data_IF_573949792671
#
_entry.id   IF_573949792671
#
_cell.length_a   1.000
_cell.length_b   1.000
_cell.length_c   1.000
_cell.angle_alpha   90.00
_cell.angle_beta   90.00
_cell.angle_gamma   90.00
#
_symmetry.space_group_name_H-M   'P 1'
#
loop_
_entity.id
_entity.type
_entity.pdbx_description
1 polymer ?
#
# COMPACT_ATOMS: atom_id res chain seq x y z
N UNK A 1 -13.99 -0.40 13.34
CA UNK A 1 -12.50 -1.33 13.46
C UNK A 1 -11.64 -0.05 13.43
N UNK A 2 -10.90 -0.19 14.37
CA UNK A 2 -9.49 0.73 15.01
C UNK A 2 -8.85 1.12 13.48
N UNK A 3 -8.83 1.98 13.14
CA UNK A 3 -7.81 2.40 11.79
C UNK A 3 -6.03 1.42 12.35
N UNK A 4 -5.79 2.14 13.69
CA UNK A 4 -4.54 1.80 14.10
C UNK A 4 -4.71 -0.49 13.92
N UNK A 5 -5.92 -0.83 14.54
CA UNK A 5 -5.58 -2.12 14.86
C UNK A 5 -5.20 -2.83 13.46
N UNK A 6 -5.51 -2.04 12.20
CA UNK A 6 -4.88 -3.15 10.97
C UNK A 6 -3.68 -2.72 10.54
N UNK A 7 -2.84 -2.02 11.45
CA UNK A 7 -1.29 -1.85 10.74
C UNK A 7 -0.47 -2.75 11.81
N UNK A 8 0.06 -3.87 11.28
CA UNK A 8 0.82 -5.06 12.04
C UNK A 8 2.01 -4.49 12.37
N UNK A 9 2.47 -4.44 13.72
CA UNK A 9 3.98 -4.19 14.03
C UNK A 9 5.08 -5.31 13.58
N UNK A 10 4.64 -6.88 13.94
CA UNK A 10 5.55 -7.78 13.18
C UNK A 10 4.79 -8.57 12.10
N UNK A 11 5.76 -8.92 11.26
CA UNK A 11 5.06 -9.33 9.77
C UNK A 11 4.61 -10.88 9.87
N UNK A 12 4.66 -11.50 11.42
CA UNK A 12 4.37 -12.69 11.80
C UNK A 12 3.00 -12.84 11.86
N UNK A 13 1.99 -12.13 12.23
CA UNK A 13 0.93 -11.75 12.60
C UNK A 13 0.15 -11.86 11.29
N UNK A 14 0.77 -12.11 9.75
CA UNK A 14 0.26 -11.45 8.56
C UNK A 14 -0.23 -13.07 7.96
N UNK A 15 -1.70 -13.67 7.61
CA UNK A 15 -2.32 -14.23 7.46
C UNK A 15 -1.24 -14.85 5.86
N UNK A 16 -1.41 -16.39 6.66
CA UNK A 16 -0.63 -17.39 4.80
C UNK A 16 -1.48 -17.51 3.61
N UNK A 17 -3.09 -17.35 3.96
CA UNK A 17 -3.63 -17.24 2.80
C UNK A 17 -4.13 -16.14 2.75
N UNK A 18 -3.07 -15.09 1.82
CA UNK A 18 -3.71 -13.43 1.56
C UNK A 18 -3.40 -13.12 0.37
N UNK A 19 -3.77 -12.11 -0.11
CA UNK A 19 -3.62 -11.30 -1.56
C UNK A 19 -2.43 -10.05 -0.55
N UNK A 20 -1.46 -10.35 -1.19
CA UNK A 20 -0.26 -8.88 -1.03
C UNK A 20 -0.43 -8.08 -1.79
N UNK A 21 -0.31 -6.63 -1.57
CA UNK A 21 -0.45 -5.47 -2.51
C UNK A 21 0.70 -4.59 -2.12
N UNK A 22 1.20 -4.51 -3.05
CA UNK A 22 2.75 -3.60 -2.08
C UNK A 22 2.29 -1.91 -3.52
N UNK A 23 2.53 -0.93 -2.52
CA UNK A 23 2.87 0.00 -3.24
C UNK A 23 3.64 1.03 -1.95
N UNK A 24 4.11 2.23 -2.77
CA UNK A 24 4.57 3.34 -1.76
C UNK A 24 3.14 4.27 -1.39
N UNK A 25 2.06 4.29 -1.63
CA UNK A 25 0.80 5.45 -1.34
C UNK A 25 0.88 6.57 -0.75
N UNK A 26 2.49 7.04 -1.52
CA UNK A 26 3.04 8.82 -1.38
C UNK A 26 1.86 9.55 -0.67
N UNK A 27 0.87 9.71 -1.91
CA UNK A 27 -0.56 10.22 -2.01
C UNK A 27 -1.71 9.23 -1.80
N UNK A 28 -2.84 9.33 -1.34
CA UNK A 28 -3.77 8.60 -1.31
C UNK A 28 -4.70 9.22 -1.97
N UNK A 29 -5.06 8.53 -3.66
CA UNK A 29 -5.78 8.84 -4.33
C UNK A 29 -6.78 8.21 -4.80
N UNK A 30 -7.96 8.60 -5.38
CA UNK A 30 -9.22 7.84 -5.53
C UNK A 30 -8.92 6.12 -6.54
N UNK A 31 -7.69 6.46 -7.46
CA UNK A 31 -7.46 5.44 -8.23
C UNK A 31 -6.96 3.99 -7.10
N UNK A 32 -6.23 4.49 -5.99
CA UNK A 32 -6.04 3.03 -5.00
C UNK A 32 -6.71 2.99 -4.04
N UNK A 33 -8.51 3.35 -4.10
CA UNK A 33 -9.50 2.93 -3.48
C UNK A 33 -10.09 2.10 -4.52
N UNK A 34 -10.32 2.54 -5.80
CA UNK A 34 -10.60 1.96 -6.93
C UNK A 34 -9.75 0.67 -7.06
N UNK A 35 -8.56 0.52 -7.44
CA UNK A 35 -7.71 -0.85 -7.63
C UNK A 35 -7.60 -1.64 -6.53
N UNK A 36 -7.65 -1.07 -5.33
CA UNK A 36 -7.81 -2.50 -3.96
C UNK A 36 -8.99 -3.15 -3.88
N UNK A 37 -10.28 -2.12 -4.28
CA UNK A 37 -11.66 -2.26 -4.32
C UNK A 37 -11.50 -3.59 -5.59
N UNK A 38 -11.10 -3.36 -6.69
CA UNK A 38 -11.12 -4.09 -7.57
C UNK A 38 -10.55 -5.61 -7.11
N UNK A 39 -9.15 -5.36 -6.44
CA UNK A 39 -8.60 -6.84 -5.79
C UNK A 39 -9.34 -7.42 -4.58
N UNK A 40 -10.32 -6.45 -4.38
CA UNK A 40 -11.18 -7.06 -2.72
C UNK A 40 -12.54 -7.99 -3.69
N UNK A 41 -12.95 -7.35 -4.94
CA UNK A 41 -13.69 -7.75 -5.33
C UNK A 41 -13.74 -9.47 -6.33
N UNK A 42 -12.32 -9.21 -6.44
CA UNK A 42 -11.87 -10.29 -7.21
C UNK A 42 -11.00 -11.70 -5.84
N UNK A 43 -10.52 -11.28 -4.92
CA UNK A 43 -10.17 -12.26 -3.75
C UNK A 43 -10.98 -12.89 -2.61
N UNK A 44 -10.94 -14.60 -2.63
CA UNK A 44 -11.93 -14.87 -1.70
C UNK A 44 -10.68 -14.50 -0.01
N UNK A 45 -9.68 -13.89 0.20
CA UNK A 45 -9.42 -14.00 1.28
C UNK A 45 -8.47 -12.40 1.45
N UNK A 46 -8.06 -12.26 2.91
CA UNK A 46 -7.32 -11.12 3.41
C UNK A 46 -6.73 -10.63 2.64
N UNK A 47 -6.90 -9.38 2.56
CA UNK A 47 -6.04 -8.10 1.43
C UNK A 47 -5.10 -7.59 2.61
N UNK A 48 -4.05 -7.75 2.41
CA UNK A 48 -2.77 -7.67 3.10
C UNK A 48 -1.72 -6.24 2.23
N UNK A 49 -1.60 -5.17 2.50
CA UNK A 49 -0.90 -4.27 1.76
C UNK A 49 0.32 -4.03 2.91
N UNK A 50 1.19 -3.31 1.84
CA UNK A 50 2.87 -3.46 2.03
C UNK A 50 2.77 -2.19 1.91
N UNK A 51 3.02 -1.36 2.67
CA UNK A 51 3.60 0.23 2.57
C UNK A 51 5.37 0.29 2.28
N UNK A 52 5.75 0.30 0.93
CA UNK A 52 7.59 0.46 1.01
C UNK A 52 8.04 1.43 1.52
N UNK A 53 9.02 1.66 2.19
CA UNK A 53 9.65 3.17 2.18
C UNK A 53 10.21 3.44 0.79
N UNK A 54 10.09 4.63 0.47
CA UNK A 54 10.70 5.43 -0.82
C UNK A 54 11.39 6.33 -0.07
N UNK A 55 12.59 6.57 -0.63
CA UNK A 55 13.95 7.71 -0.25
C UNK A 55 13.37 9.15 -0.76
N UNK A 56 12.29 9.50 -1.69
CA UNK A 56 11.75 10.65 -2.13
C UNK A 56 10.40 11.05 -1.36
N UNK A 57 9.67 10.36 -0.69
CA UNK A 57 8.57 10.44 0.14
C UNK A 57 8.21 11.85 0.45
N UNK A 58 7.18 12.20 0.45
CA UNK A 58 6.02 13.48 0.39
C UNK A 58 5.31 13.24 2.14
N UNK A 59 5.38 11.97 2.29
CA UNK A 59 4.46 11.39 3.54
C UNK A 59 5.62 10.66 3.93
N UNK A 60 5.81 10.37 5.49
CA UNK A 60 6.42 9.52 6.28
C UNK A 60 5.93 8.16 5.81
N UNK A 61 6.34 7.13 5.87
CA UNK A 61 5.88 5.52 5.61
C UNK A 61 4.77 5.00 6.70
N UNK A 62 5.02 5.82 8.13
CA UNK A 62 4.05 5.61 9.13
C UNK A 62 2.85 6.29 8.89
N UNK A 63 2.81 7.53 8.38
CA UNK A 63 1.78 7.98 7.97
C UNK A 63 0.51 7.50 6.85
N UNK A 64 1.55 7.18 5.92
CA UNK A 64 1.40 6.61 4.53
C UNK A 64 -0.14 5.43 5.11
N UNK A 65 0.97 4.51 6.03
CA UNK A 65 0.18 3.47 6.44
C UNK A 65 -1.18 3.38 6.99
N UNK A 66 -1.25 4.58 7.63
CA UNK A 66 -2.74 4.84 8.64
C UNK A 66 -3.64 5.50 7.43
N UNK A 67 -3.16 5.84 6.77
CA UNK A 67 -3.82 6.40 5.46
C UNK A 67 -4.94 5.36 4.60
N UNK A 68 -3.77 4.59 4.19
CA UNK A 68 -4.19 3.15 3.77
C UNK A 68 -4.98 2.30 4.88
N UNK A 69 -4.77 2.09 5.92
CA UNK A 69 -5.20 1.42 6.98
C UNK A 69 -6.88 2.03 7.35
N UNK A 70 -6.89 3.18 6.87
CA UNK A 70 -8.43 3.92 6.96
C UNK A 70 -9.45 3.45 5.52
N UNK A 71 -8.38 2.45 4.82
CA UNK A 71 -9.56 1.83 3.68
C UNK A 71 -10.21 0.72 3.98
N UNK A 72 -11.33 0.61 3.61
CA UNK A 72 -12.23 -0.13 3.81
C UNK A 72 -12.13 -1.67 3.77
N UNK A 73 -11.81 -1.91 2.13
CA UNK A 73 -11.32 -3.10 1.62
C UNK A 73 -10.41 -3.49 2.46
N UNK A 74 -9.09 -2.61 2.88
CA UNK A 74 -7.88 -3.40 3.45
C UNK A 74 -8.07 -3.85 4.84
N UNK A 75 -7.20 -5.29 5.01
CA UNK A 75 -7.82 -5.82 6.28
C UNK A 75 -6.80 -5.92 7.10
N UNK A 76 -5.51 -6.16 6.80
CA UNK A 76 -4.09 -5.24 6.76
C UNK A 76 -2.97 -4.84 6.13
N UNK A 77 -2.13 -4.08 7.70
CA UNK A 77 -1.27 -3.00 6.37
C UNK A 77 0.02 -3.41 7.26
N UNK A 78 1.07 -3.47 6.59
CA UNK A 78 2.48 -3.88 6.82
C UNK A 78 3.28 -2.35 6.41
N UNK A 79 4.50 -1.86 7.55
CA UNK A 79 5.60 -0.97 6.48
C UNK A 79 6.66 -1.87 6.28
N UNK A 80 7.29 -1.90 5.51
CA UNK A 80 8.46 -2.68 4.87
C UNK A 80 9.49 -1.96 3.82
N UNK A 81 10.50 -2.29 3.77
CA UNK A 81 11.61 -2.43 2.41
C UNK A 81 11.27 -3.32 1.55
N UNK A 82 11.79 -3.53 0.37
CA UNK A 82 11.82 -4.35 -0.62
C UNK A 82 12.74 -5.78 -0.40
N UNK A 83 13.43 -5.71 0.91
CA UNK A 83 13.89 -7.26 0.74
C UNK A 83 12.78 -7.64 1.76
N UNK A 84 12.36 -7.19 3.10
CA UNK A 84 11.13 -7.58 3.56
C UNK A 84 10.23 -8.03 2.84
N UNK A 85 9.63 -7.20 1.63
CA UNK A 85 8.59 -7.56 1.26
C UNK A 85 9.16 -8.76 0.47
N UNK A 86 10.07 -9.06 -0.43
CA UNK A 86 10.80 -10.80 -1.01
C UNK A 86 10.44 -12.27 0.10
N UNK A 87 11.35 -11.27 1.22
CA UNK A 87 11.47 -12.27 2.46
C UNK A 87 9.73 -12.61 2.99
N UNK A 88 8.62 -11.84 3.00
CA UNK A 88 7.56 -11.94 2.92
C UNK A 88 6.55 -12.77 2.02
N UNK A 89 6.97 -12.87 0.67
CA UNK A 89 6.27 -12.96 -0.39
C UNK A 89 6.81 -14.74 -0.19
N UNK A 90 7.97 -14.85 -0.19
CA UNK A 90 8.80 -16.71 -0.02
C UNK A 90 7.98 -16.79 1.59
N UNK A 91 8.15 -16.47 2.57
CA UNK A 91 7.49 -16.89 3.56
C UNK A 91 5.86 -17.81 3.97
N UNK A 92 5.48 -16.14 3.09
CA UNK A 92 3.52 -16.77 3.22
C UNK A 92 3.14 -17.79 2.32
N UNK A 93 3.90 -17.49 0.94
CA UNK A 93 3.62 -18.46 -0.68
C UNK A 93 1.88 -17.60 -0.39
N UNK A 94 2.00 -15.98 -0.80
CA UNK A 94 0.44 -15.22 -1.16
C UNK A 94 -0.33 -16.52 -2.36
N UNK A 95 -1.42 -15.98 -2.27
CA UNK A 95 -2.56 -16.73 -3.42
C UNK A 95 -2.24 -15.62 -4.51
N UNK A 96 -1.76 -14.44 -3.96
CA UNK A 96 -1.52 -13.27 -5.47
C UNK A 96 -0.45 -12.23 -4.95
N UNK A 97 0.02 -11.94 -6.02
CA UNK A 97 1.23 -10.36 -5.36
C UNK A 97 0.38 -9.53 -6.78
N UNK A 98 0.11 -7.85 -6.23
CA UNK A 98 -0.38 -7.06 -6.96
C UNK A 98 0.73 -5.96 -6.40
N UNK A 99 1.22 -5.57 -7.72
CA UNK A 99 2.27 -4.67 -7.70
C UNK A 99 1.57 -3.01 -8.51
N UNK A 100 1.78 -1.91 -7.04
CA UNK A 100 1.23 -0.43 -7.66
C UNK A 100 2.46 0.29 -8.08
N UNK A 101 3.85 -0.28 -6.97
CA UNK A 101 4.79 0.51 -7.03
C UNK A 101 5.14 1.52 -8.12
N UNK A 102 4.89 1.10 -9.59
CA UNK A 102 5.61 1.79 -10.67
C UNK A 102 4.14 2.88 -10.66
N UNK A 103 3.00 2.55 -10.72
CA UNK A 103 1.75 3.38 -10.59
C UNK A 103 1.85 4.45 -9.82
N UNK A 104 2.19 4.17 -8.53
CA UNK A 104 2.04 5.23 -7.44
C UNK A 104 3.14 6.13 -8.15
N UNK A 105 4.64 5.80 -8.48
CA UNK A 105 5.36 6.69 -8.77
C UNK A 105 5.11 7.64 -9.96
N UNK A 106 4.01 7.35 -11.08
CA UNK A 106 4.00 7.69 -12.21
C UNK A 106 2.68 8.77 -11.69
N UNK A 107 1.76 8.58 -10.58
CA UNK A 107 1.07 9.25 -9.97
C UNK A 107 1.65 10.60 -9.04
N UNK A 108 2.38 10.20 -8.01
CA UNK A 108 3.22 11.46 -7.49
C UNK A 108 4.00 12.34 -8.76
N UNK A 109 4.75 11.72 -9.63
CA UNK A 109 5.34 12.64 -10.63
C UNK A 109 3.85 13.58 -10.85
N UNK A 110 3.34 13.36 -11.31
CA UNK A 110 2.12 14.31 -12.13
C UNK A 110 1.47 14.94 -11.16
N UNK A 111 1.34 14.50 -9.75
CA UNK A 111 0.65 15.11 -8.84
C UNK A 111 1.30 16.89 -8.51
N UNK A 112 2.48 16.27 -8.74
CA UNK A 112 4.01 17.37 -8.41
C UNK A 112 4.39 18.20 -9.51
N UNK A 113 4.12 18.04 -10.73
CA UNK A 113 4.28 18.49 -12.30
C UNK A 113 3.25 19.43 -12.22
N UNK A 114 1.66 19.10 -11.76
CA UNK A 114 0.65 19.93 -12.29
C UNK A 114 0.65 21.03 -11.16
N UNK A 115 0.87 20.74 -9.52
CA UNK A 115 0.95 22.00 -8.79
C UNK A 115 2.20 22.93 -9.25
N UNK A 116 3.28 22.35 -9.57
CA UNK A 116 3.88 23.40 -9.73
C UNK A 116 3.51 24.07 -10.95
N UNK A 117 2.93 23.88 -11.88
CA UNK A 117 2.61 24.89 -13.16
C UNK A 117 1.49 25.41 -12.49
N UNK A 118 0.63 25.22 -11.66
CA UNK A 118 -0.34 26.34 -11.30
C UNK A 118 0.04 27.34 -10.42
N UNK A 119 1.59 26.75 -9.43
CA UNK A 119 1.44 28.42 -8.64
C UNK A 119 2.56 29.04 -9.42
N UNK A 120 2.56 29.13 -10.65
CA UNK A 120 3.73 30.19 -11.49
C UNK A 120 2.51 30.75 -12.22
N UNK A 121 1.29 31.29 -11.77
CA UNK A 121 0.18 31.97 -12.32
C UNK A 121 -0.37 32.92 -11.17
#
# INVERSE_FOLDING_TARGET
MDTRSKILTSSDSVPRSCTLVSGYFDVLLAEHARELGAVRDRTGGPIVVIVLADAEEILSQRARAELVASLRMVDYVVTADHEDLHRLIERLNPAEVVRLEEADRRRTRRLIEDVQRGQTR
#
